data_IF_373168174195
#
_entry.id   IF_373168174195
#
_cell.length_a   1.000
_cell.length_b   1.000
_cell.length_c   1.000
_cell.angle_alpha   90.00
_cell.angle_beta   90.00
_cell.angle_gamma   90.00
#
_symmetry.space_group_name_H-M   'P 1'
#
loop_
_entity.id
_entity.type
_entity.pdbx_description
1 polymer ?
#
# COMPACT_ATOMS: atom_id res chain seq x y z
N UNK A 1 8.03 -26.59 -3.70
CA UNK A 1 9.10 -25.92 -2.99
C UNK A 1 10.18 -27.55 -2.97
N UNK A 2 11.16 -27.23 -3.77
CA UNK A 2 12.01 -28.00 -3.36
C UNK A 2 13.76 -28.29 -3.07
N UNK A 3 13.84 -28.20 -2.01
CA UNK A 3 15.36 -27.80 -2.04
C UNK A 3 16.35 -28.91 -1.97
N UNK A 4 17.40 -28.41 -2.52
CA UNK A 4 18.62 -29.95 -2.55
C UNK A 4 19.89 -29.41 -2.25
N UNK A 5 20.23 -30.18 -1.22
CA UNK A 5 22.03 -30.06 -0.80
C UNK A 5 23.07 -31.04 -1.42
N UNK A 6 23.91 -30.82 -1.62
CA UNK A 6 24.94 -31.56 -2.99
C UNK A 6 24.39 -32.25 -3.88
N UNK A 7 23.19 -31.55 -4.71
CA UNK A 7 22.53 -32.32 -5.43
C UNK A 7 21.16 -33.48 -5.38
N UNK A 8 21.26 -33.99 -3.39
CA UNK A 8 20.46 -34.46 -3.32
C UNK A 8 18.94 -33.55 -2.32
N UNK A 9 18.13 -34.24 -2.71
CA UNK A 9 16.89 -33.66 -2.41
C UNK A 9 16.47 -33.95 -1.15
N UNK A 10 16.47 -33.14 -0.08
CA UNK A 10 16.10 -33.15 0.94
C UNK A 10 14.88 -32.48 1.49
N UNK A 11 14.24 -32.11 0.80
CA UNK A 11 12.41 -31.30 0.67
C UNK A 11 11.83 -31.85 -0.24
N UNK A 12 10.83 -32.04 -0.49
CA UNK A 12 9.92 -31.79 -1.98
C UNK A 12 8.44 -31.66 -0.88
N UNK A 13 8.10 -30.35 -1.86
CA UNK A 13 6.59 -30.41 -0.50
C UNK A 13 5.60 -29.16 -1.49
N UNK A 14 4.45 -29.13 -1.21
CA UNK A 14 3.57 -28.02 -1.61
C UNK A 14 4.05 -26.93 -1.39
N UNK A 15 3.85 -25.53 -1.85
CA UNK A 15 3.98 -24.48 -1.33
C UNK A 15 3.07 -24.33 -0.42
N UNK A 16 2.10 -24.55 -0.47
CA UNK A 16 0.74 -24.60 0.43
C UNK A 16 0.97 -25.27 2.02
N UNK A 17 1.37 -26.70 1.32
CA UNK A 17 1.74 -27.03 3.22
C UNK A 17 2.59 -26.45 3.65
N UNK A 18 3.86 -26.60 3.12
CA UNK A 18 5.05 -25.49 4.18
C UNK A 18 4.55 -24.26 4.89
N UNK A 19 3.56 -23.48 4.12
CA UNK A 19 2.95 -22.20 4.15
C UNK A 19 2.00 -22.78 5.59
N UNK A 20 1.12 -23.50 5.46
CA UNK A 20 0.00 -23.98 6.78
C UNK A 20 1.27 -24.19 7.56
N UNK A 21 2.24 -25.11 7.98
CA UNK A 21 2.75 -25.54 8.77
C UNK A 21 3.68 -24.08 9.82
N UNK A 22 4.06 -22.87 8.78
CA UNK A 22 4.36 -22.02 9.06
C UNK A 22 3.58 -21.20 10.06
N UNK A 23 2.02 -21.05 9.11
CA UNK A 23 1.09 -20.01 10.32
C UNK A 23 0.12 -20.26 10.89
N UNK A 24 0.41 -22.11 11.31
CA UNK A 24 -0.55 -22.79 12.21
C UNK A 24 -0.37 -21.88 14.12
N UNK A 25 0.93 -21.37 13.69
CA UNK A 25 1.01 -20.49 15.34
C UNK A 25 0.31 -19.26 15.40
N UNK A 26 0.25 -18.64 13.80
CA UNK A 26 -0.51 -17.60 14.32
C UNK A 26 -1.99 -17.59 13.88
N UNK A 27 -2.64 -18.74 13.22
CA UNK A 27 -3.79 -19.21 13.20
C UNK A 27 -4.55 -19.37 14.58
N UNK A 28 -3.42 -20.33 15.69
CA UNK A 28 -4.20 -20.61 16.72
C UNK A 28 -4.38 -19.00 17.49
N UNK A 29 -3.17 -18.19 17.66
CA UNK A 29 -3.47 -16.95 18.18
C UNK A 29 -4.41 -16.30 18.24
N UNK A 30 -4.99 -15.93 16.79
CA UNK A 30 -5.85 -15.26 16.18
C UNK A 30 -7.19 -16.19 16.50
N UNK A 31 -7.21 -17.35 16.47
CA UNK A 31 -8.60 -18.06 17.25
C UNK A 31 -8.91 -17.48 18.63
N UNK A 32 -8.22 -16.70 19.65
CA UNK A 32 -8.13 -16.51 20.71
C UNK A 32 -8.35 -14.69 20.71
N UNK A 33 -8.06 -14.48 20.01
CA UNK A 33 -7.83 -12.48 20.03
C UNK A 33 -8.87 -12.21 18.86
N UNK A 34 -9.84 -12.62 17.92
CA UNK A 34 -10.49 -12.41 16.58
C UNK A 34 -11.69 -13.43 16.67
N UNK A 35 -12.48 -12.87 15.70
CA UNK A 35 -13.80 -13.42 15.35
C UNK A 35 -13.24 -14.94 14.85
N UNK A 36 -13.74 -16.02 15.25
CA UNK A 36 -13.30 -17.44 15.21
C UNK A 36 -13.31 -17.52 13.58
N UNK A 37 -14.71 -17.74 13.01
CA UNK A 37 -15.13 -17.93 11.66
C UNK A 37 -14.10 -17.20 10.53
N UNK A 38 -14.05 -15.97 10.61
CA UNK A 38 -12.87 -15.51 9.89
C UNK A 38 -11.64 -15.99 9.62
N UNK A 39 -11.44 -16.50 11.00
CA UNK A 39 -9.43 -17.19 11.03
C UNK A 39 -10.11 -18.16 10.37
N UNK A 40 -11.40 -18.57 10.26
CA UNK A 40 -11.22 -20.04 9.85
C UNK A 40 -11.27 -20.36 8.11
N UNK A 41 -12.33 -19.48 7.66
CA UNK A 41 -12.46 -18.46 6.53
C UNK A 41 -11.04 -18.38 5.56
N UNK A 42 -10.21 -17.21 6.51
CA UNK A 42 -8.60 -17.21 6.21
C UNK A 42 -7.91 -18.76 5.82
N UNK A 43 -7.92 -18.72 7.04
CA UNK A 43 -7.05 -20.29 7.40
C UNK A 43 -7.54 -21.27 6.04
N UNK A 44 -8.49 -21.60 5.70
CA UNK A 44 -9.11 -22.64 4.21
C UNK A 44 -8.84 -21.89 3.43
N UNK A 45 -8.73 -20.33 3.00
CA UNK A 45 -8.46 -20.37 1.67
C UNK A 45 -7.27 -20.07 1.34
N UNK A 46 -6.18 -19.68 2.45
CA UNK A 46 -4.90 -20.14 2.07
C UNK A 46 -4.43 -21.32 1.41
N UNK A 47 -5.13 -22.90 1.67
CA UNK A 47 -4.76 -23.66 0.71
C UNK A 47 -4.56 -23.55 -0.86
N UNK A 48 -5.94 -22.73 -1.24
CA UNK A 48 -6.44 -22.37 -2.55
C UNK A 48 -5.61 -21.29 -3.44
N UNK A 49 -5.40 -20.34 -2.17
CA UNK A 49 -4.79 -18.76 -2.76
C UNK A 49 -4.15 -18.55 -3.80
N UNK A 50 -4.35 -17.93 -5.01
CA UNK A 50 -3.63 -18.02 -6.02
C UNK A 50 -3.43 -16.14 -5.96
N UNK A 51 -2.34 -16.35 -7.12
CA UNK A 51 -2.01 -14.95 -7.26
C UNK A 51 -3.08 -14.26 -7.46
N UNK A 52 -3.57 -12.75 -7.23
CA UNK A 52 -4.83 -11.79 -7.60
C UNK A 52 -4.41 -11.28 -9.23
N UNK A 53 -5.76 -11.54 -10.08
CA UNK A 53 -5.47 -11.31 -11.47
C UNK A 53 -6.07 -10.10 -11.42
N UNK A 54 -4.64 -8.95 -11.52
CA UNK A 54 -5.09 -7.30 -12.25
C UNK A 54 -5.56 -7.08 -13.63
N UNK A 55 -6.94 -7.08 -13.61
CA UNK A 55 -7.28 -6.56 -15.39
C UNK A 55 -7.52 -5.13 -15.57
N UNK A 56 -7.25 -4.19 -16.05
CA UNK A 56 -6.98 -2.91 -16.01
C UNK A 56 -7.93 -2.10 -17.60
N UNK A 57 -8.89 -1.24 -17.03
CA UNK A 57 -9.52 -1.11 -18.51
C UNK A 57 -8.77 0.74 -18.83
N UNK A 58 -7.66 0.90 -18.03
CA UNK A 58 -6.73 2.25 -18.35
C UNK A 58 -5.11 1.94 -18.21
N UNK A 59 -4.58 2.77 -18.87
CA UNK A 59 -2.68 2.28 -18.98
C UNK A 59 -2.60 3.20 -17.70
N UNK A 60 -1.53 2.62 -16.45
CA UNK A 60 -1.53 3.36 -15.22
C UNK A 60 -0.50 4.55 -15.35
N UNK A 61 0.33 4.26 -16.62
CA UNK A 61 1.46 5.12 -16.65
C UNK A 61 1.27 6.37 -17.36
N UNK A 62 -0.12 6.36 -17.82
CA UNK A 62 -0.67 7.68 -18.05
C UNK A 62 -0.72 8.84 -17.38
N UNK A 63 -0.12 9.64 -16.77
CA UNK A 63 -0.17 10.69 -15.70
C UNK A 63 -1.00 11.93 -16.58
N UNK A 64 -2.12 11.55 -15.96
CA UNK A 64 -3.08 12.59 -15.85
C UNK A 64 -2.87 13.71 -14.71
N UNK A 65 -1.61 14.86 -15.12
CA UNK A 65 -1.45 15.91 -13.99
C UNK A 65 -2.08 16.94 -14.91
N UNK A 66 -3.34 17.42 -13.83
CA UNK A 66 -3.73 17.97 -13.62
C UNK A 66 -3.26 19.43 -14.28
N UNK A 67 -2.00 20.05 -13.77
CA UNK A 67 -1.23 21.27 -14.28
C UNK A 67 -0.88 21.20 -15.25
N UNK A 68 -0.39 19.73 -15.95
CA UNK A 68 0.77 20.12 -17.34
C UNK A 68 -0.49 20.29 -19.11
N UNK A 69 -1.77 20.10 -18.81
CA UNK A 69 -2.28 19.43 -19.79
C UNK A 69 -2.96 21.04 -20.28
N UNK A 70 -3.36 21.75 -19.33
CA UNK A 70 -4.50 22.95 -19.68
C UNK A 70 -3.99 24.45 -19.29
N UNK A 71 -2.72 24.39 -18.82
CA UNK A 71 -1.79 25.98 -18.29
C UNK A 71 -3.10 26.82 -17.35
N UNK A 72 -4.12 25.74 -16.71
CA UNK A 72 -4.70 26.10 -15.49
C UNK A 72 -3.83 26.32 -14.04
N UNK A 73 -4.10 26.96 -13.23
CA UNK A 73 -3.80 27.23 -12.14
C UNK A 73 -4.18 25.98 -10.94
N UNK A 74 -3.02 25.30 -10.32
CA UNK A 74 -3.15 24.09 -9.17
C UNK A 74 -4.56 24.54 -8.82
N UNK A 75 -5.15 23.50 -8.78
CA UNK A 75 -6.54 23.71 -7.98
C UNK A 75 -6.28 23.13 -6.32
N UNK A 76 -6.97 24.31 -5.43
CA UNK A 76 -6.58 23.72 -4.14
C UNK A 76 -7.93 22.91 -3.52
N UNK A 77 -6.75 22.09 -2.21
CA UNK A 77 -7.75 21.41 -1.66
C UNK A 77 -7.39 21.41 -0.06
N UNK A 78 -8.43 20.92 0.54
CA UNK A 78 -7.82 21.18 2.17
C UNK A 78 -8.28 19.69 2.54
N UNK A 79 -6.94 18.71 3.29
CA UNK A 79 -7.12 17.71 3.80
C UNK A 79 -7.70 17.84 5.45
N UNK A 80 -8.68 17.58 5.47
CA UNK A 80 -9.61 17.16 6.84
C UNK A 80 -8.64 16.32 8.01
N UNK A 81 -7.94 16.90 9.15
CA UNK A 81 -7.69 16.13 9.96
C UNK A 81 -8.02 16.58 11.60
N UNK A 82 -9.05 15.06 11.94
CA UNK A 82 -9.06 15.22 13.58
C UNK A 82 -7.79 14.22 14.43
N UNK A 83 -8.16 14.47 15.58
CA UNK A 83 -7.39 13.81 16.47
C UNK A 83 -7.31 12.30 16.30
N UNK A 84 -6.16 11.54 16.25
CA UNK A 84 -6.43 10.14 15.75
C UNK A 84 -6.46 9.75 14.74
N UNK A 85 -6.45 10.46 13.81
CA UNK A 85 -6.64 10.10 12.60
C UNK A 85 -4.87 10.26 11.88
N UNK A 86 -4.79 9.15 11.44
CA UNK A 86 -3.38 8.69 10.40
C UNK A 86 -3.21 8.48 9.31
N UNK A 87 -3.55 8.85 8.46
CA UNK A 87 -3.26 8.95 6.89
C UNK A 87 -3.64 9.92 5.97
N UNK A 88 -3.63 11.18 6.78
CA UNK A 88 -3.55 12.70 5.88
C UNK A 88 -2.16 12.55 5.55
N UNK A 89 -1.47 12.24 5.64
CA UNK A 89 -0.10 12.00 4.90
C UNK A 89 0.14 12.05 3.64
N UNK A 90 -0.61 10.44 3.83
CA UNK A 90 -0.60 9.79 1.95
C UNK A 90 -1.72 10.08 1.26
N UNK A 91 -2.45 10.88 2.37
CA UNK A 91 -3.85 11.59 1.20
C UNK A 91 -2.73 12.84 0.49
N UNK A 92 -2.62 13.33 1.41
CA UNK A 92 -1.86 14.92 0.94
C UNK A 92 -0.57 14.46 -0.27
N UNK A 93 -0.07 13.83 -0.07
CA UNK A 93 1.28 13.38 -1.38
C UNK A 93 0.42 12.96 -2.23
N UNK A 94 -0.73 11.83 -2.77
CA UNK A 94 -1.51 11.20 -3.59
C UNK A 94 -2.26 12.82 -4.17
N UNK A 95 -2.70 13.70 -3.39
CA UNK A 95 -3.31 14.99 -3.89
C UNK A 95 -2.51 16.10 -5.15
N UNK A 96 -0.71 15.45 -4.24
CA UNK A 96 0.41 16.83 -5.10
C UNK A 96 0.64 16.07 -5.99
N UNK A 97 0.69 14.55 -6.03
CA UNK A 97 0.75 13.68 -7.14
C UNK A 97 -0.07 14.11 -7.99
N UNK A 98 -1.57 14.17 -8.24
CA UNK A 98 -1.81 14.64 -8.85
C UNK A 98 -2.14 16.36 -9.66
N UNK A 99 -1.49 16.89 -8.89
CA UNK A 99 -1.13 18.53 -9.56
C UNK A 99 -2.01 19.24 -8.82
N UNK A 100 -2.34 19.07 -7.05
CA UNK A 100 -3.56 19.92 -6.63
C UNK A 100 -2.29 20.82 -5.18
N UNK A 101 -3.15 21.88 -5.24
CA UNK A 101 -2.43 22.34 -4.16
C UNK A 101 -2.92 22.20 -2.98
N UNK A 102 -2.12 21.49 -1.71
CA UNK A 102 -3.12 21.11 -0.53
C UNK A 102 -2.73 22.12 0.38
N UNK A 103 -3.82 22.69 1.06
CA UNK A 103 -3.57 23.52 2.18
C UNK A 103 -3.43 23.19 3.22
N UNK A 104 -2.42 23.05 3.97
CA UNK A 104 -2.31 22.44 5.59
C UNK A 104 -0.52 22.84 5.83
N UNK A 105 -0.24 21.99 7.21
CA UNK A 105 1.01 22.78 7.74
C UNK A 105 1.91 22.31 6.76
N UNK A 106 2.67 23.65 6.23
CA UNK A 106 3.55 23.32 5.09
C UNK A 106 4.86 22.62 5.23
N UNK A 107 5.30 22.75 6.68
CA UNK A 107 6.64 22.40 7.10
C UNK A 107 6.28 20.47 7.02
N UNK A 108 5.04 20.35 7.68
CA UNK A 108 4.82 18.90 7.59
C UNK A 108 4.84 18.43 6.18
N UNK A 109 3.72 18.81 5.32
CA UNK A 109 3.86 18.53 3.50
C UNK A 109 5.42 18.28 3.53
N UNK A 110 6.16 19.09 3.68
CA UNK A 110 7.30 19.57 2.89
C UNK A 110 8.34 17.99 3.35
N UNK A 111 8.24 17.86 5.45
CA UNK A 111 9.26 16.91 5.23
C UNK A 111 8.93 15.57 5.11
N UNK A 112 7.44 15.26 4.70
CA UNK A 112 7.07 13.80 4.21
C UNK A 112 7.55 14.00 2.70
N UNK A 113 7.26 14.55 2.05
CA UNK A 113 7.54 14.71 0.50
C UNK A 113 8.93 14.28 0.47
N UNK A 114 10.46 15.02 0.91
CA UNK A 114 11.81 15.02 1.10
C UNK A 114 11.82 13.81 1.45
N UNK A 115 11.05 12.71 2.17
CA UNK A 115 11.27 11.30 2.80
C UNK A 115 10.95 10.71 1.78
N UNK A 116 9.69 10.52 0.81
CA UNK A 116 9.19 9.68 0.10
C UNK A 116 9.66 10.23 -1.48
N UNK A 117 11.13 10.78 -1.38
CA UNK A 117 11.73 11.30 -2.52
C UNK A 117 10.76 11.69 -3.61
N UNK A 118 9.86 12.43 -3.37
CA UNK A 118 9.08 13.50 -3.99
C UNK A 118 9.43 15.15 -4.06
N UNK A 119 9.51 16.06 -4.88
CA UNK A 119 10.08 16.88 -4.77
C UNK A 119 9.23 18.09 -3.93
N UNK A 120 9.94 18.57 -3.21
CA UNK A 120 9.06 19.26 -2.06
C UNK A 120 8.32 20.47 -2.57
N UNK A 121 7.05 21.40 -2.43
CA UNK A 121 6.56 22.62 -2.45
C UNK A 121 7.27 23.17 -2.49
N UNK A 122 8.15 24.53 -3.65
CA UNK A 122 8.77 25.31 -3.52
C UNK A 122 8.23 26.82 -3.21
N UNK A 123 8.57 27.52 -2.72
CA UNK A 123 8.60 28.65 -1.99
C UNK A 123 7.09 29.53 -3.30
N UNK A 124 6.17 29.80 -2.70
CA UNK A 124 5.43 30.62 -3.31
C UNK A 124 5.97 32.17 -3.01
N UNK A 125 6.63 33.17 -3.77
CA UNK A 125 7.21 34.11 -3.79
C UNK A 125 5.71 34.92 -4.06
N UNK A 126 4.97 35.48 -3.68
CA UNK A 126 3.80 36.09 -3.58
C UNK A 126 3.08 36.37 -2.50
#
# INVERSE_FOLDING_TARGET
>A
ITVRVNGEEVLSERTATVRSWWEETSFRLERLQSNRVCVEEEESSLEHRTAPRYTLSFQPANRLSLSTSLDLPQPQVAVIREEGSNGDREMVASLVMAGFQVRGNRSEVNSFLCRAGLQPLGRQLG
#
